data_IF_037448316901
#
_entry.id   IF_037448316901
#
_cell.length_a   1.000
_cell.length_b   1.000
_cell.length_c   1.000
_cell.angle_alpha   90.00
_cell.angle_beta   90.00
_cell.angle_gamma   90.00
#
_symmetry.space_group_name_H-M   'P 1'
#
loop_
_entity.id
_entity.type
_entity.pdbx_description
1 polymer ?
#
# COMPACT_ATOMS: atom_id res chain seq x y z
N UNK A 1 -11.18 5.32 -27.11
CA UNK A 1 -11.55 5.31 -25.69
C UNK A 1 -12.20 7.21 -25.32
N UNK A 2 -12.74 6.74 -24.30
CA UNK A 2 -13.52 8.62 -23.58
C UNK A 2 -12.96 8.87 -22.24
N UNK A 3 -12.25 9.41 -22.33
CA UNK A 3 -11.87 10.31 -20.86
C UNK A 3 -13.35 10.26 -20.29
N UNK A 4 -13.48 9.83 -19.05
CA UNK A 4 -14.39 10.09 -18.36
C UNK A 4 -14.17 9.97 -16.49
N UNK A 5 -14.91 11.40 -16.00
CA UNK A 5 -15.10 11.53 -14.92
C UNK A 5 -16.22 11.11 -13.91
N UNK A 6 -16.11 10.53 -13.12
CA UNK A 6 -17.54 10.02 -12.46
C UNK A 6 -17.58 10.25 -10.74
N UNK A 7 -17.95 11.10 -10.38
CA UNK A 7 -18.34 11.60 -8.99
C UNK A 7 -19.39 11.14 -8.29
N UNK A 8 -19.47 9.71 -7.84
CA UNK A 8 -20.32 9.54 -7.26
C UNK A 8 -20.99 10.10 -5.77
N UNK A 9 -21.58 11.26 -5.28
CA UNK A 9 -21.81 11.52 -3.86
C UNK A 9 -22.70 10.82 -2.95
N UNK A 10 -23.55 9.80 -3.14
CA UNK A 10 -24.18 8.94 -2.03
C UNK A 10 -23.22 7.95 -2.17
N UNK A 11 -22.55 7.30 -2.43
CA UNK A 11 -21.01 6.78 -2.12
C UNK A 11 -19.46 7.54 -1.79
N UNK A 12 -19.65 8.57 -1.88
CA UNK A 12 -18.28 9.30 -1.98
C UNK A 12 -17.33 9.04 -2.52
N UNK A 13 -17.50 8.43 -3.74
CA UNK A 13 -16.77 7.77 -4.63
C UNK A 13 -15.82 8.37 -5.79
N UNK A 14 -14.57 8.39 -6.41
CA UNK A 14 -14.34 9.59 -7.39
C UNK A 14 -13.68 8.61 -8.19
N UNK A 15 -14.24 8.37 -9.47
CA UNK A 15 -13.66 7.54 -10.56
C UNK A 15 -13.42 8.63 -12.03
N UNK A 16 -11.91 8.43 -11.95
CA UNK A 16 -11.35 8.76 -13.44
C UNK A 16 -10.60 7.95 -14.64
N UNK A 17 -11.44 7.60 -15.54
CA UNK A 17 -11.08 6.50 -16.42
C UNK A 17 -10.97 6.78 -17.99
N UNK A 18 -10.02 5.82 -18.72
CA UNK A 18 -10.77 5.93 -19.91
C UNK A 18 -11.24 4.72 -20.15
N UNK A 19 -12.86 4.60 -20.83
CA UNK A 19 -13.74 4.05 -20.96
C UNK A 19 -13.63 3.68 -22.39
N UNK A 20 -13.81 2.14 -22.97
CA UNK A 20 -14.78 2.69 -24.30
C UNK A 20 -15.76 0.98 -24.48
N UNK A 21 -16.48 1.21 -25.41
CA UNK A 21 -17.35 0.23 -24.82
C UNK A 21 -19.03 0.40 -25.67
N UNK A 22 -20.09 -0.25 -25.67
CA UNK A 22 -21.04 -0.45 -25.77
C UNK A 22 -22.08 0.77 -25.37
N UNK A 23 -22.83 1.42 -25.24
CA UNK A 23 -23.34 2.52 -24.58
C UNK A 23 -24.73 2.79 -25.27
N UNK A 24 -25.88 2.36 -25.10
CA UNK A 24 -27.13 2.70 -24.90
C UNK A 24 -27.90 3.57 -24.65
N UNK A 25 -28.84 4.78 -24.96
CA UNK A 25 -29.62 5.87 -24.55
C UNK A 25 -30.52 5.65 -25.05
N UNK A 26 -31.58 5.25 -24.08
CA UNK A 26 -32.87 5.49 -24.06
C UNK A 26 -33.97 6.34 -23.58
N UNK A 27 -34.60 6.88 -24.05
CA UNK A 27 -35.92 8.23 -23.28
C UNK A 27 -36.86 7.80 -23.54
N UNK A 28 -38.25 8.11 -22.17
CA UNK A 28 -39.59 7.91 -22.61
C UNK A 28 -40.16 9.82 -21.68
N UNK A 29 -40.43 10.62 -22.44
CA UNK A 29 -40.57 11.70 -21.47
C UNK A 29 -39.36 12.09 -21.29
N UNK A 30 -38.98 12.66 -20.02
CA UNK A 30 -38.09 13.34 -19.35
C UNK A 30 -37.50 12.03 -18.50
N UNK A 31 -37.78 11.05 -18.56
CA UNK A 31 -37.07 9.95 -18.24
C UNK A 31 -35.60 9.50 -19.01
N UNK A 32 -35.02 8.95 -18.66
CA UNK A 32 -33.62 8.70 -19.54
C UNK A 32 -33.22 6.92 -18.84
N UNK A 33 -33.08 6.23 -19.39
CA UNK A 33 -32.55 5.05 -19.60
C UNK A 33 -31.03 4.86 -20.12
N UNK A 34 -29.78 4.36 -19.33
CA UNK A 34 -28.50 4.65 -20.05
C UNK A 34 -28.11 2.79 -19.60
N UNK A 35 -27.57 2.09 -21.01
CA UNK A 35 -27.40 0.84 -20.56
C UNK A 35 -25.89 0.08 -21.50
N UNK A 36 -25.14 -0.47 -21.24
CA UNK A 36 -24.36 -0.97 -21.57
C UNK A 36 -23.23 -1.90 -20.89
N UNK A 37 -22.13 -2.24 -22.35
CA UNK A 37 -21.00 -2.78 -21.66
C UNK A 37 -19.61 -2.14 -22.01
N UNK A 38 -18.85 -1.89 -20.96
CA UNK A 38 -17.52 -0.93 -20.77
C UNK A 38 -16.64 -1.22 -20.42
N UNK A 39 -15.17 -1.20 -21.18
CA UNK A 39 -14.08 -1.54 -20.54
C UNK A 39 -13.32 -0.42 -20.03
N UNK A 40 -12.96 -0.24 -18.84
CA UNK A 40 -12.16 0.68 -18.57
C UNK A 40 -10.59 0.21 -18.40
N UNK A 41 -9.87 1.03 -18.66
CA UNK A 41 -8.44 1.19 -18.43
C UNK A 41 -7.44 2.42 -18.31
N UNK A 42 -6.56 2.17 -17.69
CA UNK A 42 -6.46 3.56 -16.92
C UNK A 42 -6.52 4.38 -15.96
N UNK A 43 -7.57 3.90 -15.08
CA UNK A 43 -8.45 4.06 -14.02
C UNK A 43 -8.04 4.40 -12.57
N UNK A 44 -8.57 5.58 -12.48
CA UNK A 44 -7.93 5.82 -10.72
C UNK A 44 -9.37 5.57 -9.67
N UNK A 45 -9.81 4.88 -9.12
CA UNK A 45 -10.57 4.39 -8.25
C UNK A 45 -10.58 5.19 -7.21
N UNK A 46 -11.29 5.82 -6.54
CA UNK A 46 -10.66 6.02 -4.58
C UNK A 46 -12.36 6.63 -4.11
N UNK A 47 -12.18 6.48 -2.55
CA UNK A 47 -13.63 6.42 -1.44
C UNK A 47 -13.04 7.77 -1.00
N UNK A 48 -13.73 9.02 -1.30
CA UNK A 48 -13.86 9.86 -0.45
C UNK A 48 -13.42 11.23 -1.71
N UNK A 49 -14.45 11.87 -2.01
CA UNK A 49 -14.79 13.02 -2.56
C UNK A 49 -14.64 14.31 -1.39
N UNK A 50 -13.41 14.82 -2.37
CA UNK A 50 -13.18 16.44 -1.46
C UNK A 50 -13.87 17.16 -1.87
N UNK A 51 -13.97 17.72 -3.15
CA UNK A 51 -15.18 18.36 -3.37
C UNK A 51 -15.87 18.38 -4.99
N UNK A 52 -17.23 18.35 -5.06
CA UNK A 52 -17.85 18.11 -6.18
C UNK A 52 -17.21 18.88 -7.52
N UNK A 53 -17.47 18.59 -9.05
CA UNK A 53 -17.03 19.47 -10.06
C UNK A 53 -17.53 20.62 -10.46
N UNK A 54 -17.39 21.46 -10.54
CA UNK A 54 -18.59 22.85 -10.97
C UNK A 54 -19.61 22.61 -12.03
N UNK A 55 -19.00 21.74 -12.87
CA UNK A 55 -20.63 21.25 -14.00
C UNK A 55 -21.22 20.24 -12.90
N UNK A 56 -20.69 19.18 -12.35
CA UNK A 56 -22.03 18.43 -11.66
C UNK A 56 -23.54 19.07 -11.13
N UNK A 57 -24.37 18.59 -11.91
CA UNK A 57 -25.85 18.74 -11.72
C UNK A 57 -26.47 16.81 -11.52
N UNK A 58 -26.78 16.84 -10.18
CA UNK A 58 -27.47 15.78 -10.01
C UNK A 58 -28.91 15.64 -11.35
N UNK A 59 -28.50 14.47 -11.69
CA UNK A 59 -30.14 14.22 -12.34
C UNK A 59 -30.53 12.91 -11.40
N UNK A 60 -31.79 13.38 -11.51
CA UNK A 60 -32.59 12.40 -10.38
C UNK A 60 -33.60 11.26 -11.54
N UNK A 61 -33.72 11.82 -12.17
CA UNK A 61 -34.50 10.59 -13.47
C UNK A 61 -33.86 9.45 -14.93
N UNK A 62 -33.02 9.29 -14.10
CA UNK A 62 -32.15 8.79 -15.34
C UNK A 62 -31.60 7.21 -14.28
N UNK A 63 -32.21 6.21 -14.63
CA UNK A 63 -31.61 4.76 -14.45
C UNK A 63 -30.85 4.57 -15.28
N UNK A 64 -29.39 4.34 -14.87
CA UNK A 64 -28.13 3.26 -15.69
C UNK A 64 -28.36 1.86 -15.26
N UNK A 65 -27.97 1.32 -16.16
CA UNK A 65 -27.16 -0.66 -15.90
C UNK A 65 -25.93 -0.50 -16.72
N UNK A 66 -25.04 -0.91 -15.96
CA UNK A 66 -23.58 -1.05 -16.96
C UNK A 66 -22.69 -2.15 -16.32
N UNK A 67 -22.38 -3.35 -17.19
CA UNK A 67 -21.29 -4.17 -17.04
C UNK A 67 -19.91 -3.52 -17.16
N UNK A 68 -19.25 -3.44 -16.33
CA UNK A 68 -18.31 -2.64 -16.18
C UNK A 68 -16.84 -3.71 -16.57
N UNK A 69 -15.72 -3.90 -17.43
CA UNK A 69 -14.61 -4.66 -17.40
C UNK A 69 -13.59 -4.37 -17.20
N UNK A 70 -12.65 -4.28 -16.06
CA UNK A 70 -11.14 -3.75 -16.12
C UNK A 70 -10.38 -4.32 -17.06
N UNK A 71 -9.62 -3.53 -17.34
CA UNK A 71 -8.71 -3.09 -18.61
C UNK A 71 -7.41 -3.21 -17.70
N UNK A 72 -6.27 -2.47 -18.49
CA UNK A 72 -4.74 -2.43 -17.68
C UNK A 72 -4.50 -1.07 -17.02
N UNK A 73 -4.03 -1.03 -15.87
CA UNK A 73 -3.79 0.22 -15.25
C UNK A 73 -4.87 0.36 -14.39
N UNK A 74 -5.93 -0.59 -13.47
CA UNK A 74 -6.68 0.05 -12.94
C UNK A 74 -6.61 -0.05 -11.53
N UNK A 75 -6.29 0.77 -11.06
CA UNK A 75 -5.64 1.15 -9.27
C UNK A 75 -6.77 1.86 -8.39
N UNK A 76 -7.12 1.40 -7.26
CA UNK A 76 -7.47 1.79 -6.54
C UNK A 76 -6.91 2.03 -5.32
N UNK A 77 -7.65 3.30 -4.48
CA UNK A 77 -6.82 3.94 -3.87
C UNK A 77 -8.03 4.01 -2.28
N UNK A 78 -7.67 3.74 -1.26
CA UNK A 78 -8.38 4.39 0.12
C UNK A 78 -8.01 4.75 1.35
N UNK A 79 -8.28 5.61 1.66
CA UNK A 79 -9.42 6.43 1.26
C UNK A 79 -9.80 7.35 -0.12
N UNK A 80 -8.50 8.23 -0.13
CA UNK A 80 -8.86 9.01 -1.05
C UNK A 80 -7.11 8.81 -1.77
N UNK A 81 -6.95 9.61 -3.26
CA UNK A 81 -5.93 9.49 -3.90
C UNK A 81 -4.62 10.44 -3.05
N UNK A 82 -4.78 11.48 -2.36
CA UNK A 82 -3.80 11.93 -1.70
C UNK A 82 -2.41 11.23 -0.51
N UNK A 83 -3.60 11.23 0.56
CA UNK A 83 -3.46 10.44 1.63
C UNK A 83 -3.95 8.81 1.62
N UNK A 84 -3.75 7.63 0.27
CA UNK A 84 -3.90 6.45 0.77
C UNK A 84 -3.79 5.92 1.41
N UNK A 85 -3.98 5.17 2.78
CA UNK A 85 -3.46 3.72 3.11
C UNK A 85 -3.49 2.41 2.62
N UNK A 86 -4.13 2.30 1.54
CA UNK A 86 -4.45 0.84 0.39
C UNK A 86 -4.29 1.54 -1.03
N UNK A 87 -3.03 1.25 -1.61
CA UNK A 87 -3.09 1.41 -2.93
C UNK A 87 -2.99 0.11 -3.46
N UNK A 88 -3.64 -0.48 -4.74
CA UNK A 88 -4.02 -1.80 -4.86
C UNK A 88 -4.33 -1.28 -6.98
N UNK A 89 -3.69 -2.40 -7.35
CA UNK A 89 -3.93 -2.58 -8.40
C UNK A 89 -5.15 -3.94 -9.02
N UNK A 90 -5.87 -3.40 -9.41
CA UNK A 90 -6.97 -4.55 -10.08
C UNK A 90 -6.47 -5.24 -11.25
N UNK A 91 -6.85 -6.72 -10.96
CA UNK A 91 -6.23 -7.77 -12.23
C UNK A 91 -7.20 -7.06 -13.31
N UNK A 92 -6.58 -7.74 -14.72
CA UNK A 92 -7.23 -7.00 -15.88
C UNK A 92 -8.52 -8.88 -16.35
N UNK A 93 -9.69 -8.06 -16.53
CA UNK A 93 -11.04 -8.78 -17.01
C UNK A 93 -11.80 -9.39 -15.89
N UNK A 94 -11.58 -8.58 -14.72
CA UNK A 94 -12.55 -8.70 -13.86
C UNK A 94 -14.33 -7.67 -13.88
N UNK A 95 -14.97 -8.03 -13.14
CA UNK A 95 -16.19 -8.07 -14.33
C UNK A 95 -17.00 -6.79 -12.32
N UNK A 96 -17.41 -5.94 -13.03
CA UNK A 96 -18.25 -5.12 -11.41
C UNK A 96 -19.62 -5.19 -12.26
N UNK A 97 -20.97 -5.46 -12.04
CA UNK A 97 -22.19 -4.72 -12.38
C UNK A 97 -22.96 -4.03 -11.69
N UNK A 98 -23.06 -2.80 -12.11
CA UNK A 98 -23.78 -1.10 -11.66
C UNK A 98 -25.17 -0.97 -12.14
N UNK A 99 -26.09 -0.98 -11.13
CA UNK A 99 -27.35 0.04 -11.46
C UNK A 99 -27.71 0.44 -10.40
N UNK A 100 -28.80 1.34 -10.88
CA UNK A 100 -29.09 2.19 -10.39
C UNK A 100 -30.78 2.87 -11.07
N UNK A 101 -31.76 2.54 -10.44
CA UNK A 101 -33.44 2.59 -10.76
C UNK A 101 -33.68 3.97 -10.38
N UNK A 102 -33.69 4.87 -10.93
CA UNK A 102 -34.73 6.77 -10.58
C UNK A 102 -35.83 6.24 -10.11
N UNK A 103 -36.61 5.05 -10.66
CA UNK A 103 -38.11 5.37 -10.11
C UNK A 103 -38.16 4.50 -8.52
N UNK A 104 -37.15 3.50 -8.54
CA UNK A 104 -37.54 2.53 -6.97
C UNK A 104 -36.66 3.84 -5.92
N UNK A 105 -35.42 4.19 -6.44
CA UNK A 105 -34.39 4.80 -5.77
C UNK A 105 -33.35 3.97 -5.05
N UNK A 106 -33.58 2.37 -5.93
CA UNK A 106 -32.16 1.41 -5.76
C UNK A 106 -31.38 1.36 -6.33
N UNK A 107 -30.37 1.03 -5.47
CA UNK A 107 -28.85 1.13 -6.07
C UNK A 107 -27.79 -0.20 -5.94
N UNK A 108 -27.84 -0.72 -6.90
CA UNK A 108 -27.23 -2.23 -7.34
C UNK A 108 -25.59 -2.31 -7.39
N UNK A 109 -24.40 -3.06 -6.68
CA UNK A 109 -23.55 -3.27 -7.12
C UNK A 109 -23.22 -4.45 -6.93
N UNK A 110 -22.95 -5.37 -8.10
CA UNK A 110 -21.39 -6.65 -7.54
C UNK A 110 -20.38 -6.41 -8.43
N UNK A 111 -19.57 -6.71 -7.56
CA UNK A 111 -18.06 -7.18 -8.44
C UNK A 111 -17.18 -7.86 -6.82
N UNK A 112 -16.49 -8.20 -7.74
CA UNK A 112 -15.09 -8.69 -7.01
C UNK A 112 -14.05 -8.62 -8.05
N UNK A 113 -13.11 -7.82 -7.20
CA UNK A 113 -12.17 -7.32 -7.96
C UNK A 113 -10.76 -7.97 -7.06
N UNK A 114 -10.07 -9.31 -7.61
CA UNK A 114 -9.20 -9.54 -7.67
C UNK A 114 -7.20 -8.28 -7.42
N UNK A 115 -6.98 -8.07 -6.73
CA UNK A 115 -5.57 -7.46 -6.73
C UNK A 115 -4.48 -7.82 -7.21
N UNK A 116 -4.02 -7.37 -8.45
CA UNK A 116 -2.69 -7.97 -9.31
C UNK A 116 -1.52 -7.71 -7.84
N UNK A 117 -1.49 -6.35 -7.48
CA UNK A 117 -0.72 -5.94 -6.63
C UNK A 117 -0.69 -4.17 -5.68
N UNK A 118 -0.19 -4.27 -4.78
CA UNK A 118 -0.27 -2.89 -4.15
C UNK A 118 0.01 -2.76 -2.74
N UNK A 119 0.02 -1.83 -2.20
CA UNK A 119 0.41 -1.61 -0.62
C UNK A 119 -0.69 -0.83 0.21
N UNK A 120 -0.42 -1.01 1.72
CA UNK A 120 -1.34 -1.01 2.41
C UNK A 120 -0.45 -0.72 3.48
N UNK A 121 -0.79 0.72 4.18
CA UNK A 121 0.13 1.60 5.08
C UNK A 121 -0.51 1.35 5.80
N UNK A 122 0.30 1.02 7.38
CA UNK A 122 -0.15 0.45 9.04
C UNK A 122 0.95 0.16 9.38
N UNK A 123 1.11 1.15 11.07
CA UNK A 123 2.03 1.25 11.78
C UNK A 123 3.13 1.96 11.28
N UNK A 124 2.93 3.01 10.50
CA UNK A 124 3.97 3.69 9.68
C UNK A 124 4.87 2.68 9.20
N UNK A 125 4.15 1.34 8.38
CA UNK A 125 5.25 0.53 7.56
C UNK A 125 4.55 0.51 6.52
N UNK A 126 4.90 0.56 5.50
CA UNK A 126 4.14 -0.31 3.73
C UNK A 126 3.89 -1.45 3.97
N UNK A 127 3.20 -2.56 3.71
CA UNK A 127 2.96 -4.03 3.71
C UNK A 127 2.71 -4.16 2.02
N UNK A 128 3.59 -4.92 1.91
CA UNK A 128 3.35 -5.25 -0.10
C UNK A 128 2.37 -6.45 -0.42
N UNK A 129 1.14 -5.75 -1.00
CA UNK A 129 0.25 -6.86 -0.94
C UNK A 129 0.35 -7.78 -1.81
N UNK A 130 0.87 -9.28 -1.39
CA UNK A 130 1.03 -10.32 -1.81
C UNK A 130 -0.36 -11.37 -2.78
N UNK A 131 -1.50 -11.08 -2.06
CA UNK A 131 -2.50 -11.81 -2.39
C UNK A 131 -3.89 -10.58 -1.88
N UNK A 132 -4.61 -10.27 -2.44
CA UNK A 132 -5.94 -9.71 -2.44
C UNK A 132 -6.96 -9.58 -3.16
N UNK A 133 -8.13 -9.16 -2.57
CA UNK A 133 -9.55 -8.55 -3.35
C UNK A 133 -10.43 -7.68 -2.80
N UNK A 134 -11.18 -7.30 -3.48
CA UNK A 134 -12.37 -6.25 -2.76
C UNK A 134 -13.58 -6.90 -3.63
N UNK A 135 -14.44 -7.51 -2.34
CA UNK A 135 -15.91 -7.37 -2.45
C UNK A 135 -16.89 -6.12 -2.72
N UNK A 136 -17.60 -6.22 -3.52
CA UNK A 136 -18.37 -5.16 -3.31
C UNK A 136 -19.49 -6.00 -3.31
N UNK A 137 -20.85 -5.90 -2.24
CA UNK A 137 -22.55 -6.01 -2.66
C UNK A 137 -23.32 -4.76 -2.51
N UNK A 138 -24.26 -5.25 -3.20
CA UNK A 138 -25.58 -3.78 -2.23
C UNK A 138 -26.30 -5.47 -1.78
N UNK A 139 -26.74 -5.03 0.06
CA UNK A 139 -27.25 -5.39 0.74
C UNK A 139 -28.97 -5.21 0.58
N UNK A 140 -29.90 -6.32 0.36
CA UNK A 140 -31.33 -5.75 -0.23
C UNK A 140 -31.66 -5.77 0.62
N UNK A 141 -31.55 -6.47 1.97
CA UNK A 141 -32.25 -7.09 2.88
C UNK A 141 -32.40 -5.99 4.43
N UNK A 142 -31.91 -4.68 3.97
CA UNK A 142 -31.85 -3.96 5.24
C UNK A 142 -32.87 -2.54 5.02
N UNK A 143 -33.24 -2.75 3.79
CA UNK A 143 -34.02 -0.99 3.44
C UNK A 143 -33.45 -0.19 3.03
N UNK A 144 -32.30 0.13 3.16
CA UNK A 144 -30.85 0.87 2.83
C UNK A 144 -30.56 0.03 1.84
N UNK A 145 -30.07 1.04 0.74
CA UNK A 145 -29.30 0.48 -0.37
C UNK A 145 -27.70 0.59 0.34
N UNK A 146 -27.45 -0.02 1.05
CA UNK A 146 -26.10 0.38 2.16
C UNK A 146 -24.97 -0.63 0.92
N UNK A 147 -23.66 -0.18 0.36
CA UNK A 147 -22.85 -0.98 -0.10
C UNK A 147 -22.14 -1.12 1.22
N UNK A 148 -21.92 -2.57 1.02
CA UNK A 148 -20.98 -2.55 2.26
C UNK A 148 -19.31 -3.55 1.41
N UNK A 149 -18.54 -2.97 1.11
CA UNK A 149 -17.26 -3.14 0.79
C UNK A 149 -16.61 -3.94 1.67
N UNK A 150 -16.08 -5.04 1.50
CA UNK A 150 -15.42 -6.09 2.15
C UNK A 150 -14.12 -6.59 1.55
N UNK A 151 -13.07 -6.18 1.82
CA UNK A 151 -11.49 -6.16 1.62
C UNK A 151 -10.92 -7.58 2.78
N UNK A 152 -10.37 -8.79 1.57
CA UNK A 152 -9.51 -9.72 2.01
C UNK A 152 -7.85 -9.27 1.73
N UNK A 153 -7.15 -9.61 2.45
CA UNK A 153 -5.96 -9.07 2.00
C UNK A 153 -4.40 -9.66 2.66
N UNK A 154 -3.57 -10.06 2.05
CA UNK A 154 -2.35 -10.42 2.46
C UNK A 154 -1.37 -9.75 2.02
N UNK A 155 -0.75 -8.63 3.05
CA UNK A 155 0.46 -7.89 2.59
C UNK A 155 1.68 -8.38 3.79
N UNK A 156 2.81 -8.10 2.81
CA UNK A 156 4.35 -8.63 3.60
C UNK A 156 5.06 -7.39 3.60
N UNK A 157 5.70 -7.47 4.82
CA UNK A 157 7.05 -6.14 4.93
C UNK A 157 7.93 -7.49 5.48
N UNK A 158 9.26 -6.74 4.61
CA UNK A 158 10.49 -7.69 5.17
C UNK A 158 11.12 -6.34 6.27
N UNK A 159 11.98 -7.19 7.26
CA UNK A 159 12.47 -6.15 8.28
C UNK A 159 12.99 -7.08 9.05
N UNK A 160 13.87 -5.95 10.17
CA UNK A 160 15.16 -6.95 10.94
C UNK A 160 14.65 -6.81 12.41
N UNK A 161 15.17 -7.82 12.91
CA UNK A 161 14.51 -8.09 14.08
C UNK A 161 16.22 -7.46 15.28
N UNK A 162 15.75 -7.00 16.46
CA UNK A 162 16.98 -6.23 17.33
C UNK A 162 17.88 -6.81 17.26
N UNK A 163 17.64 -8.33 17.36
CA UNK A 163 19.46 -9.32 16.57
C UNK A 163 19.74 -9.19 15.08
N UNK A 164 19.29 -8.56 14.84
CA UNK A 164 19.64 -8.22 12.90
C UNK A 164 19.80 -9.55 11.98
N UNK A 165 18.17 -9.82 12.57
CA UNK A 165 18.02 -11.12 11.46
C UNK A 165 16.86 -10.59 11.48
N UNK A 166 16.45 -11.38 9.52
CA UNK A 166 15.67 -11.04 8.60
C UNK A 166 14.16 -11.80 9.17
N UNK A 167 13.30 -11.26 9.24
CA UNK A 167 11.86 -11.46 9.64
C UNK A 167 10.94 -10.87 8.19
N UNK A 168 10.10 -11.67 8.06
CA UNK A 168 9.21 -11.58 6.50
C UNK A 168 7.47 -11.10 8.16
N UNK A 169 6.94 -10.06 7.57
CA UNK A 169 5.62 -9.76 9.12
C UNK A 169 4.59 -9.95 7.80
N UNK A 170 3.49 -10.35 7.68
CA UNK A 170 2.37 -10.25 7.22
C UNK A 170 1.25 -10.05 8.07
N UNK A 171 0.62 -9.00 7.36
CA UNK A 171 -0.67 -8.17 7.18
C UNK A 171 -2.16 -9.24 7.10
N UNK A 172 -2.57 -9.57 7.58
CA UNK A 172 -3.19 -10.32 6.80
C UNK A 172 -5.25 -10.04 7.26
N UNK A 173 -5.59 -9.55 6.47
CA UNK A 173 -6.85 -8.95 6.81
C UNK A 173 -7.44 -10.36 5.96
N UNK A 174 -8.74 -10.65 6.90
CA UNK A 174 -9.97 -11.48 6.58
C UNK A 174 -11.83 -11.22 6.66
N UNK A 175 -12.34 -10.23 5.44
CA UNK A 175 -13.78 -10.10 5.05
C UNK A 175 -13.62 -9.06 6.03
N UNK A 176 -13.15 -8.14 5.94
CA UNK A 176 -12.89 -6.41 6.47
C UNK A 176 -13.45 -5.63 6.12
N UNK A 177 -14.18 -4.79 6.79
CA UNK A 177 -14.81 -3.80 6.11
C UNK A 177 -13.75 -2.82 6.16
N UNK A 178 -14.01 -1.79 5.07
CA UNK A 178 -12.81 -0.68 5.23
C UNK A 178 -12.85 0.00 6.13
N UNK A 179 -13.84 0.76 6.88
CA UNK A 179 -14.12 1.22 7.82
C UNK A 179 -13.56 0.64 9.47
N UNK A 180 -13.56 -0.78 9.24
CA UNK A 180 -13.13 -1.21 10.64
C UNK A 180 -11.82 -2.17 9.93
N UNK A 181 -11.22 -2.04 9.94
CA UNK A 181 -9.94 -2.90 9.81
C UNK A 181 -9.84 -3.48 10.73
N UNK A 182 -9.58 -5.22 10.85
CA UNK A 182 -9.14 -5.68 12.02
C UNK A 182 -7.39 -6.84 11.61
N UNK A 183 -6.41 -6.12 11.41
CA UNK A 183 -5.10 -7.08 10.90
C UNK A 183 -4.91 -8.08 11.76
N UNK A 184 -4.73 -9.09 11.47
CA UNK A 184 -3.63 -9.95 12.35
C UNK A 184 -2.33 -10.16 11.57
N UNK A 185 -1.17 -10.75 12.37
CA UNK A 185 0.29 -10.31 12.21
C UNK A 185 0.78 -11.68 12.21
N UNK A 186 1.53 -12.17 11.45
CA UNK A 186 1.64 -13.73 10.91
C UNK A 186 3.18 -12.87 10.86
N UNK A 187 4.35 -14.24 11.11
CA UNK A 187 6.03 -13.20 11.16
C UNK A 187 6.45 -14.82 10.40
N UNK A 188 7.96 -14.79 9.66
CA UNK A 188 8.75 -15.99 9.23
C UNK A 188 9.86 -14.97 9.83
N UNK A 189 10.92 -16.00 10.50
CA UNK A 189 10.37 -17.02 11.35
C UNK A 189 9.19 -16.38 12.58
N UNK A 190 8.83 -17.79 12.95
CA UNK A 190 7.39 -17.18 13.62
C UNK A 190 8.10 -16.49 15.16
N UNK A 191 7.66 -15.46 15.03
CA UNK A 191 7.53 -14.51 16.36
C UNK A 191 6.44 -14.27 17.07
N UNK A 192 6.05 -13.74 18.49
CA UNK A 192 5.07 -13.50 18.69
C UNK A 192 5.01 -12.30 18.75
N UNK A 193 3.31 -11.55 18.81
CA UNK A 193 3.01 -10.34 18.55
C UNK A 193 3.47 -9.31 19.03
N UNK A 194 4.09 -9.53 20.28
CA UNK A 194 4.43 -8.05 20.87
C UNK A 194 6.15 -7.49 20.53
N UNK A 195 7.11 -8.77 19.88
CA UNK A 195 8.29 -8.62 19.26
C UNK A 195 7.67 -8.34 17.67
N UNK A 196 6.68 -8.65 16.90
CA UNK A 196 6.38 -8.34 15.91
C UNK A 196 6.04 -6.57 15.67
N UNK A 197 5.38 -6.17 17.17
CA UNK A 197 5.04 -4.78 17.16
C UNK A 197 6.21 -4.31 17.53
N UNK A 198 6.91 -4.37 17.97
CA UNK A 198 8.17 -4.13 18.67
C UNK A 198 9.39 -3.46 17.06
N UNK A 199 9.09 -5.05 16.52
CA UNK A 199 10.02 -4.07 14.97
C UNK A 199 8.86 -3.60 14.22
N UNK A 200 7.75 -3.41 14.20
CA UNK A 200 6.99 -2.54 13.75
C UNK A 200 7.10 -1.38 14.47
N UNK A 201 7.90 -0.51 15.42
CA UNK A 201 8.45 0.36 15.92
C UNK A 201 7.08 1.37 16.77
N UNK A 202 5.96 0.25 17.69
CA UNK A 202 5.37 0.83 18.39
C UNK A 202 6.55 0.32 19.90
N UNK A 203 7.36 1.53 20.05
CA UNK A 203 7.79 2.05 21.29
C UNK A 203 6.79 1.00 22.22
N UNK A 204 6.71 0.60 22.98
CA UNK A 204 6.29 -0.38 23.98
C UNK A 204 5.84 1.27 25.09
N UNK A 205 5.06 2.00 24.98
CA UNK A 205 4.34 2.11 26.43
C UNK A 205 4.28 1.41 27.44
N UNK A 206 5.68 1.45 28.05
CA UNK A 206 5.83 0.82 28.98
C UNK A 206 4.50 0.79 30.12
N UNK A 207 3.24 -0.28 29.65
CA UNK A 207 2.58 -0.34 31.45
C UNK A 207 3.14 -1.15 32.05
N UNK A 208 4.04 -0.23 32.90
CA UNK A 208 4.80 -0.64 33.70
C UNK A 208 2.91 -0.60 35.20
N UNK A 209 2.90 -1.86 35.43
CA UNK A 209 2.35 -1.36 37.15
C UNK A 209 3.00 -0.68 37.35
N UNK A 210 2.42 0.69 38.04
CA UNK A 210 2.86 1.53 38.84
C UNK A 210 3.63 2.91 38.17
N UNK A 211 2.38 3.66 37.50
CA UNK A 211 2.65 5.00 37.69
C UNK A 211 3.37 5.57 37.83
N UNK A 212 4.53 5.70 37.47
CA UNK A 212 6.04 6.49 36.72
C UNK A 212 6.05 6.73 35.57
N UNK A 213 5.67 7.67 34.75
CA UNK A 213 5.34 8.04 33.45
C UNK A 213 7.27 8.49 33.35
N UNK A 214 7.79 8.07 32.75
CA UNK A 214 9.55 8.22 32.77
C UNK A 214 9.94 9.11 31.11
N UNK A 215 9.96 10.10 31.39
CA UNK A 215 10.12 10.78 30.23
C UNK A 215 11.17 11.05 28.82
N UNK A 216 11.78 10.10 28.54
CA UNK A 216 12.68 9.99 27.81
C UNK A 216 12.62 9.47 26.28
N UNK A 217 10.86 10.21 25.89
CA UNK A 217 10.12 9.38 24.60
C UNK A 217 9.58 10.51 24.25
N UNK A 218 10.01 11.84 24.32
CA UNK A 218 9.87 13.02 24.27
C UNK A 218 9.98 13.23 21.85
N UNK A 219 11.15 12.12 21.88
CA UNK A 219 11.76 11.93 20.42
C UNK A 219 10.62 10.64 19.73
N UNK A 220 9.63 9.88 20.72
CA UNK A 220 8.54 9.11 19.77
C UNK A 220 7.28 10.08 19.71
N UNK A 221 7.31 10.87 20.69
CA UNK A 221 6.25 11.63 20.83
C UNK A 221 6.11 12.49 19.31
N UNK A 222 7.45 13.24 19.03
CA UNK A 222 7.75 13.72 18.08
C UNK A 222 7.64 13.48 16.70
N UNK A 223 8.06 12.24 16.66
CA UNK A 223 7.83 11.55 15.45
C UNK A 223 6.23 10.76 14.95
N UNK A 224 5.87 10.30 15.93
CA UNK A 224 4.58 10.21 15.70
C UNK A 224 3.58 11.46 15.83
N UNK A 225 4.04 12.43 16.26
CA UNK A 225 3.14 13.86 15.76
C UNK A 225 3.66 14.39 14.26
N UNK A 226 4.84 14.12 14.29
CA UNK A 226 5.35 14.37 12.79
C UNK A 226 4.60 14.03 11.49
N UNK A 227 4.53 12.76 11.99
CA UNK A 227 4.10 11.69 10.69
C UNK A 227 2.32 11.97 11.06
N UNK A 228 2.02 12.50 11.63
CA UNK A 228 0.38 12.66 11.62
C UNK A 228 0.11 13.68 11.42
N UNK A 229 0.63 14.87 11.70
CA UNK A 229 0.37 16.43 11.12
C UNK A 229 0.93 16.52 9.41
N UNK A 230 1.88 15.55 9.07
CA UNK A 230 2.35 15.83 8.02
C UNK A 230 1.10 14.93 7.14
N UNK A 231 0.40 14.24 7.64
CA UNK A 231 -0.41 13.25 7.11
C UNK A 231 -1.94 14.13 7.27
N UNK A 232 -2.29 14.44 8.24
CA UNK A 232 -3.51 15.27 8.02
C UNK A 232 -3.59 17.21 7.28
N UNK A 233 -2.70 16.85 6.77
CA UNK A 233 -2.35 17.97 5.94
C UNK A 233 -2.02 19.28 6.49
N UNK A 234 -1.26 19.19 7.93
CA UNK A 234 -0.31 20.51 8.29
C UNK A 234 0.58 21.07 8.09
N UNK A 235 1.10 20.49 7.54
CA UNK A 235 2.39 19.76 6.63
C UNK A 235 3.12 19.53 5.34
N UNK A 236 3.37 20.21 4.25
CA UNK A 236 3.34 19.52 2.83
C UNK A 236 4.18 18.46 3.05
N UNK A 237 3.50 16.81 3.00
CA UNK A 237 4.07 15.79 3.15
C UNK A 237 4.55 15.41 1.24
N UNK A 238 3.86 16.30 0.31
CA UNK A 238 3.92 16.11 -1.02
C UNK A 238 4.69 15.50 -1.89
N UNK A 239 6.07 16.07 -1.02
CA UNK A 239 7.17 16.27 -1.68
C UNK A 239 7.99 14.22 -2.05
N UNK A 240 7.92 13.91 -0.89
CA UNK A 240 8.37 12.04 -0.84
C UNK A 240 7.13 11.60 -1.55
N UNK A 241 6.08 11.15 -1.71
CA UNK A 241 4.75 11.10 -2.59
C UNK A 241 5.15 11.20 -3.80
N UNK A 242 5.62 12.67 -4.34
CA UNK A 242 5.78 13.15 -5.78
C UNK A 242 7.12 12.63 -6.52
N UNK A 243 8.06 12.13 -5.38
CA UNK A 243 9.23 11.73 -6.11
C UNK A 243 8.71 10.03 -6.02
N UNK A 244 8.71 9.47 -5.33
CA UNK A 244 8.25 7.93 -5.32
C UNK A 244 7.46 8.02 -6.62
N UNK A 245 6.45 8.63 -6.77
CA UNK A 245 5.50 8.44 -7.74
C UNK A 245 6.38 8.61 -9.01
N UNK A 246 7.38 9.58 -9.29
CA UNK A 246 8.01 10.19 -10.33
C UNK A 246 9.20 9.41 -10.92
N UNK A 247 10.01 8.69 -9.83
CA UNK A 247 10.75 7.21 -9.57
C UNK A 247 10.15 6.26 -10.71
N UNK A 248 9.34 5.59 -9.55
CA UNK A 248 8.51 4.83 -10.07
C UNK A 248 7.96 4.66 -11.78
N UNK A 249 7.25 5.80 -12.28
CA UNK A 249 7.47 6.10 -13.60
C UNK A 249 8.42 5.77 -14.68
N UNK A 250 9.18 6.87 -14.02
CA UNK A 250 10.72 7.08 -14.57
C UNK A 250 11.46 5.30 -15.10
N UNK A 251 11.30 4.45 -14.10
CA UNK A 251 12.24 3.40 -13.97
C UNK A 251 10.91 2.44 -14.40
N UNK A 252 9.65 2.85 -14.91
CA UNK A 252 8.67 1.62 -15.59
C UNK A 252 8.10 0.71 -14.64
N UNK A 253 8.19 0.62 -13.11
CA UNK A 253 8.44 0.10 -11.80
C UNK A 253 6.98 -0.35 -11.68
N UNK A 254 6.23 -1.31 -11.23
CA UNK A 254 5.08 -1.50 -10.96
C UNK A 254 5.09 -0.88 -9.33
N UNK A 255 5.90 -1.04 -9.06
CA UNK A 255 5.97 -0.26 -6.95
C UNK A 255 7.41 -0.05 -6.93
N UNK A 256 7.37 1.51 -5.95
CA UNK A 256 8.84 1.83 -5.97
C UNK A 256 8.30 2.71 -4.47
N UNK A 257 9.10 2.01 -3.20
CA UNK A 257 8.74 2.95 -2.19
C UNK A 257 10.16 3.39 -1.72
N UNK A 258 10.33 4.84 -0.98
CA UNK A 258 11.49 4.83 -0.16
C UNK A 258 10.67 5.74 0.96
N UNK A 259 11.83 5.07 1.98
CA UNK A 259 11.28 5.08 3.50
C UNK A 259 12.49 5.89 3.69
N UNK A 260 12.59 7.27 4.44
CA UNK A 260 13.94 7.56 4.90
C UNK A 260 13.77 8.94 6.07
N UNK A 261 14.24 8.94 7.62
CA UNK A 261 14.54 9.25 8.13
C UNK A 261 14.97 10.43 8.48
N UNK A 262 15.63 10.80 7.10
CA UNK A 262 16.30 12.07 6.60
C UNK A 262 16.14 13.22 7.32
N UNK A 263 15.13 13.79 7.51
CA UNK A 263 14.36 15.03 8.32
C UNK A 263 14.68 14.51 9.44
N UNK A 264 13.98 13.77 10.21
CA UNK A 264 14.14 13.64 11.53
C UNK A 264 15.73 13.37 12.24
N UNK A 265 16.47 12.51 11.12
CA UNK A 265 18.05 12.57 11.52
C UNK A 265 18.78 13.56 11.17
N UNK A 266 18.43 15.18 10.52
CA UNK A 266 18.69 16.20 10.43
C UNK A 266 18.85 17.08 12.01
N UNK A 267 17.11 17.06 12.19
CA UNK A 267 16.74 17.53 13.27
C UNK A 267 17.59 17.14 14.15
N UNK A 268 17.82 15.53 14.97
CA UNK A 268 18.31 15.20 15.92
C UNK A 268 19.68 15.86 15.84
N UNK A 269 20.41 15.79 14.66
CA UNK A 269 21.69 16.17 14.61
C UNK A 269 22.10 17.89 15.05
N UNK A 270 21.07 18.62 14.94
CA UNK A 270 20.85 19.88 15.01
C UNK A 270 20.54 20.16 16.86
N UNK A 271 20.38 18.98 17.50
CA UNK A 271 19.83 18.97 19.25
C UNK A 271 21.32 18.96 20.21
N UNK A 272 21.64 20.16 20.82
CA UNK A 272 22.93 20.27 21.46
C UNK A 272 23.02 19.16 22.48
N UNK A 273 23.93 18.68 22.39
CA UNK A 273 24.41 17.07 23.55
C UNK A 273 24.48 16.07 22.91
N UNK A 274 24.41 15.98 21.58
CA UNK A 274 24.50 14.22 20.40
C UNK A 274 25.94 14.39 20.59
N UNK A 275 26.13 13.22 21.14
CA UNK A 275 27.73 12.86 20.59
C UNK A 275 27.91 11.92 19.56
N UNK A 276 27.01 12.17 18.74
CA UNK A 276 27.20 11.31 17.29
C UNK A 276 27.91 12.33 16.47
N UNK A 277 28.40 13.53 17.07
CA UNK A 277 29.24 14.51 15.73
C UNK A 277 30.31 14.22 15.15
N UNK A 278 30.95 13.31 16.19
CA UNK A 278 32.36 13.47 15.72
C UNK A 278 33.18 11.23 15.35
N UNK A 279 31.79 10.77 15.43
CA UNK A 279 32.31 9.42 15.66
C UNK A 279 31.33 8.63 14.15
N UNK A 280 30.32 8.92 13.66
CA UNK A 280 29.63 8.99 12.29
C UNK A 280 29.96 10.14 11.03
N UNK A 281 30.25 9.80 9.72
CA UNK A 281 29.99 10.19 8.85
C UNK A 281 28.62 11.06 8.81
N UNK A 282 28.73 12.32 7.87
CA UNK A 282 27.50 12.85 7.66
C UNK A 282 26.45 12.13 6.95
N UNK A 283 27.03 12.00 6.38
CA UNK A 283 26.13 10.62 5.21
C UNK A 283 25.77 9.83 5.83
N UNK A 284 26.47 8.82 6.57
CA UNK A 284 25.75 7.77 7.41
C UNK A 284 24.69 8.31 8.63
N UNK A 285 24.95 9.32 9.04
CA UNK A 285 23.74 10.01 9.86
C UNK A 285 22.50 10.02 9.64
N UNK A 286 22.78 10.64 8.40
CA UNK A 286 21.45 11.06 7.71
C UNK A 286 20.60 9.86 6.84
N UNK A 287 21.59 9.40 6.01
CA UNK A 287 20.93 7.90 5.59
C UNK A 287 20.64 6.93 6.73
N UNK A 288 20.71 6.54 8.11
CA UNK A 288 20.55 5.94 8.96
C UNK A 288 19.29 5.46 9.05
N UNK A 289 18.54 4.32 8.77
CA UNK A 289 17.48 3.71 8.73
C UNK A 289 16.84 4.06 7.14
N UNK A 290 17.59 4.31 6.39
CA UNK A 290 16.51 4.50 5.32
C UNK A 290 16.41 3.02 4.45
N UNK A 291 15.38 2.74 3.71
CA UNK A 291 15.04 1.42 2.88
C UNK A 291 14.62 1.88 1.99
N UNK A 292 14.92 1.44 0.70
CA UNK A 292 14.24 1.44 -0.67
C UNK A 292 13.57 0.22 -0.96
N UNK A 293 12.79 0.13 -1.64
CA UNK A 293 11.98 -0.86 -2.60
C UNK A 293 11.40 -0.86 -3.41
N UNK A 294 11.65 -1.83 -4.58
CA UNK A 294 11.61 -1.84 -6.34
C UNK A 294 10.87 -3.14 -6.42
N UNK A 295 9.73 -2.81 -7.11
CA UNK A 295 8.99 -3.76 -7.58
C UNK A 295 8.86 -3.91 -9.55
N UNK A 296 8.41 -5.13 -9.52
CA UNK A 296 8.12 -5.02 -11.14
C UNK A 296 7.44 -6.69 -11.54
N UNK A 297 6.38 -6.50 -12.17
CA UNK A 297 5.37 -7.77 -12.59
C UNK A 297 6.41 -8.14 -13.68
N UNK A 298 6.93 -9.18 -14.31
CA UNK A 298 7.19 -9.73 -15.79
C UNK A 298 6.28 -10.71 -15.63
N UNK A 299 5.43 -10.37 -17.12
CA UNK A 299 3.94 -10.98 -17.30
C UNK A 299 3.37 -11.03 -15.71
N UNK A 300 2.54 -12.29 -15.73
CA UNK A 300 1.25 -12.27 -14.90
C UNK A 300 1.70 -13.11 -13.91
N UNK A 301 2.85 -13.56 -13.61
CA UNK A 301 3.15 -15.02 -12.74
C UNK A 301 4.37 -15.05 -12.15
N UNK A 302 5.16 -13.66 -12.37
CA UNK A 302 6.41 -13.39 -12.09
C UNK A 302 6.75 -11.93 -11.60
N UNK A 303 7.07 -12.02 -10.28
CA UNK A 303 7.09 -10.71 -9.42
C UNK A 303 8.53 -10.47 -9.30
N UNK A 304 9.28 -9.65 -9.50
CA UNK A 304 10.73 -9.50 -9.56
C UNK A 304 10.72 -8.08 -8.16
N UNK A 305 11.64 -8.25 -7.23
CA UNK A 305 11.65 -6.92 -6.12
C UNK A 305 12.78 -7.38 -5.93
N UNK A 306 13.83 -5.85 -5.62
CA UNK A 306 14.87 -5.38 -4.56
C UNK A 306 14.14 -4.54 -3.52
N UNK A 307 15.04 -4.79 -2.56
CA UNK A 307 15.03 -4.56 -0.97
C UNK A 307 16.64 -4.20 -0.83
N UNK A 308 16.60 -2.35 -0.22
CA UNK A 308 17.86 -1.98 -0.13
C UNK A 308 17.64 -1.42 1.67
N UNK A 309 18.22 -1.37 1.91
CA UNK A 309 18.71 -1.22 3.43
C UNK A 309 19.94 -0.54 3.71
N UNK A 310 19.82 0.80 4.24
CA UNK A 310 20.79 1.45 4.61
C UNK A 310 20.92 1.79 5.98
N UNK A 311 21.84 1.68 7.04
CA UNK A 311 22.02 1.64 7.98
C UNK A 311 23.20 1.44 8.75
N UNK A 312 23.45 2.85 9.82
CA UNK A 312 24.45 3.59 9.68
C UNK A 312 25.29 2.67 11.04
N UNK A 313 26.75 2.19 11.20
CA UNK A 313 27.11 1.20 12.11
C UNK A 313 28.78 2.01 12.16
N UNK A 314 29.16 1.16 13.43
CA UNK A 314 30.79 1.79 14.11
C UNK A 314 31.34 0.85 13.17
N UNK A 315 32.35 1.39 12.27
CA UNK A 315 33.41 1.06 11.60
C UNK A 315 34.36 -0.45 11.50
N UNK A 316 34.08 -0.41 12.98
CA UNK A 316 34.61 -2.36 13.54
C UNK A 316 33.68 -3.06 13.12
N UNK A 317 32.38 -3.04 13.00
CA UNK A 317 31.19 -3.24 13.21
C UNK A 317 30.50 -3.54 11.24
N UNK A 318 30.37 -2.47 10.55
CA UNK A 318 30.27 -2.53 9.00
C UNK A 318 30.82 -3.74 8.31
N UNK A 319 30.02 -4.38 8.24
CA UNK A 319 30.31 -6.08 6.99
C UNK A 319 30.26 -5.24 5.89
N UNK A 320 29.29 -4.69 5.74
CA UNK A 320 28.87 -3.80 3.47
C UNK A 320 29.31 -2.71 4.02
N UNK A 321 30.00 -2.36 3.78
CA UNK A 321 29.98 -0.46 3.57
C UNK A 321 29.92 -0.04 2.29
N UNK A 322 28.94 0.91 2.44
CA UNK A 322 28.31 1.79 0.73
C UNK A 322 28.22 2.95 1.30
N UNK A 323 29.28 3.52 -0.20
CA UNK A 323 29.90 5.14 0.43
C UNK A 323 30.30 5.78 1.07
N UNK A 324 30.34 5.14 2.35
CA UNK A 324 31.09 5.51 3.63
C UNK A 324 31.19 3.98 4.11
N UNK A 325 32.81 4.09 5.06
CA UNK A 325 32.82 3.78 6.19
C UNK A 325 32.21 2.87 6.98
N UNK A 326 31.06 4.17 7.56
CA UNK A 326 30.02 3.71 8.47
C UNK A 326 28.81 3.66 8.23
N UNK A 327 28.66 2.87 7.12
CA UNK A 327 27.02 2.76 6.35
C UNK A 327 27.03 1.85 5.93
N UNK A 328 26.02 0.64 6.26
CA UNK A 328 26.43 -0.86 6.16
C UNK A 328 25.06 -0.44 5.03
N UNK A 329 25.27 -1.63 3.99
CA UNK A 329 24.12 -1.09 2.93
C UNK A 329 23.52 -2.96 3.32
N UNK A 330 22.39 -3.60 2.92
CA UNK A 330 21.74 -4.63 2.80
C UNK A 330 21.28 -4.78 1.44
N UNK A 331 21.47 -5.46 0.74
CA UNK A 331 20.76 -5.38 -0.79
C UNK A 331 20.27 -7.08 -0.52
N UNK A 332 19.07 -6.77 -1.04
CA UNK A 332 18.04 -7.98 -1.20
C UNK A 332 17.09 -8.05 -2.62
N UNK A 333 17.35 -9.26 -3.13
CA UNK A 333 17.11 -9.40 -4.34
C UNK A 333 15.97 -10.32 -4.30
N UNK A 334 14.76 -10.76 -4.67
CA UNK A 334 13.75 -11.46 -5.14
C UNK A 334 13.12 -11.89 -5.71
N UNK A 335 12.79 -13.33 -6.27
CA UNK A 335 11.28 -13.13 -7.47
C UNK A 335 10.45 -14.44 -7.19
N UNK A 336 9.23 -13.33 -6.86
CA UNK A 336 7.89 -14.76 -6.42
C UNK A 336 7.33 -15.31 -7.75
N UNK A 337 7.30 -15.90 -8.04
CA UNK A 337 6.55 -17.13 -8.89
C UNK A 337 5.24 -17.41 -8.35
N UNK A 338 4.60 -17.09 -8.71
CA UNK A 338 3.02 -17.12 -8.14
C UNK A 338 2.53 -18.16 -9.64
N UNK A 339 2.02 -19.09 -8.79
CA UNK A 339 1.41 -20.39 -9.84
C UNK A 339 0.36 -21.09 -8.60
N UNK A 340 -0.52 -21.83 -9.25
CA UNK A 340 -1.90 -22.47 -8.73
C UNK A 340 -1.72 -23.55 -7.24
N UNK A 341 -0.46 -24.14 -7.40
CA UNK A 341 -0.29 -24.64 -6.46
C UNK A 341 0.49 -24.27 -5.06
N UNK A 342 1.02 -22.78 -5.30
CA UNK A 342 1.61 -21.59 -4.22
C UNK A 342 2.53 -20.70 -4.93
N UNK A 343 3.06 -19.93 -3.91
CA UNK A 343 4.16 -18.71 -4.78
C UNK A 343 5.36 -19.74 -4.19
N UNK A 344 6.67 -19.87 -5.19
CA UNK A 344 7.39 -19.80 -4.83
C UNK A 344 8.60 -18.97 -4.61
N UNK A 345 9.43 -18.56 -4.08
CA UNK A 345 10.07 -17.19 -3.78
C UNK A 345 11.47 -17.22 -3.74
N UNK A 346 12.36 -17.35 -4.61
CA UNK A 346 13.55 -17.26 -4.78
C UNK A 346 14.03 -16.10 -4.53
N UNK A 347 15.04 -15.91 -3.15
CA UNK A 347 15.80 -14.71 -2.73
C UNK A 347 17.17 -14.97 -2.36
N UNK A 348 17.93 -13.75 -3.00
CA UNK A 348 19.72 -13.58 -2.42
C UNK A 348 19.85 -12.44 -1.80
N UNK A 349 20.85 -12.83 -0.26
CA UNK A 349 20.85 -11.22 0.41
C UNK A 349 22.23 -11.43 0.36
N UNK A 350 22.75 -11.03 -0.80
CA UNK A 350 24.14 -10.95 -1.32
C UNK A 350 25.15 -10.35 0.07
N UNK A 351 26.53 -10.98 0.58
CA UNK A 351 27.30 -10.59 1.31
C UNK A 351 28.17 -9.20 0.89
N UNK A 352 28.32 -9.11 0.15
CA UNK A 352 29.01 -7.75 -1.14
C UNK A 352 28.13 -7.44 -2.33
N UNK A 353 28.39 -5.69 -2.45
CA UNK A 353 27.69 -5.13 -3.56
C UNK A 353 28.57 -5.60 -4.87
N UNK A 354 29.12 -7.19 -5.43
CA UNK A 354 29.95 -7.30 -6.23
C UNK A 354 28.97 -7.96 -6.84
N UNK A 355 29.07 -7.54 -8.70
CA UNK A 355 28.28 -8.47 -9.30
C UNK A 355 28.73 -9.90 -9.76
N UNK A 356 29.73 -10.76 -9.14
CA UNK A 356 29.89 -11.93 -8.76
C UNK A 356 29.45 -12.34 -7.81
N UNK A 357 29.67 -11.84 -6.75
CA UNK A 357 28.48 -12.01 -5.00
C UNK A 357 27.35 -11.59 -4.94
N UNK A 358 26.75 -11.15 -6.02
CA UNK A 358 25.15 -11.37 -5.66
C UNK A 358 23.93 -12.85 -5.71
N UNK A 359 24.87 -13.81 -5.68
CA UNK A 359 24.14 -14.93 -5.72
C UNK A 359 24.77 -16.12 -3.92
N UNK A 360 25.73 -14.93 -3.53
CA UNK A 360 26.83 -15.30 -2.49
C UNK A 360 25.54 -16.43 -1.23
N UNK A 361 24.29 -15.58 -0.89
CA UNK A 361 23.60 -16.06 -0.36
C UNK A 361 21.78 -16.44 -1.09
N UNK A 362 21.78 -17.48 -0.86
CA UNK A 362 20.29 -18.05 -2.10
C UNK A 362 19.82 -18.94 -1.01
N UNK A 363 18.40 -17.89 -0.76
CA UNK A 363 17.34 -18.25 -0.07
C UNK A 363 16.10 -19.05 -1.12
N UNK A 364 15.50 -19.98 -0.69
CA UNK A 364 14.13 -20.25 -1.57
C UNK A 364 13.45 -20.83 -0.17
N UNK A 365 12.18 -20.31 -0.72
CA UNK A 365 11.21 -20.35 0.14
C UNK A 365 9.93 -20.90 -0.62
N UNK A 366 9.16 -22.06 -0.41
CA UNK A 366 7.70 -22.43 -1.32
C UNK A 366 6.55 -22.19 0.27
N UNK A 367 5.86 -21.38 -0.39
CA UNK A 367 4.51 -21.13 0.37
C UNK A 367 3.33 -21.97 -0.45
N UNK A 368 2.92 -22.35 0.71
CA UNK A 368 1.50 -23.21 -0.13
C UNK A 368 0.75 -22.80 1.46
N UNK A 369 -0.78 -22.99 0.71
CA UNK A 369 -1.12 -22.31 1.99
C UNK A 369 -2.41 -23.68 1.22
N UNK A 370 -2.96 -23.85 2.67
CA UNK A 370 -4.11 -25.23 2.70
C UNK A 370 -5.28 -24.10 2.47
N UNK A 371 -6.04 -23.53 1.62
CA UNK A 371 -7.17 -23.46 2.48
C UNK A 371 -8.32 -24.42 2.57
N UNK A 372 -8.56 -25.05 3.79
CA UNK A 372 -9.70 -25.93 4.25
C UNK A 372 -10.22 -25.27 4.11
N UNK A 373 -11.83 -25.38 3.66
CA UNK A 373 -13.04 -24.82 3.18
C UNK A 373 -14.20 -25.18 4.65
#
# INVERSE_FOLDING_TARGET
>A
MLYVWIPMQGFDADIRTYAGGTFNLFGVGFETWLDGQVMIQDTTMSLGIKDLPFWYVANNLTTTNFDVVTGKNVAFFYPNTPNPFIKATITENQRISFAYDHITDEFLIDGNFSFRSGEIYYFQKNFFITEGSLSLHTDAFTGQSQIQPTINLRAKLTDFDAAGNRVDIFLVLRESGLTNLNPQFESIPSKDVNEILEILGQSILPTGAYGQVNLYSVASLAAAATDVAERLGYLDASQTTQLTESIRISLGLDMFSLRSNILQNILFDALPGNTFGGVLSPLARYLNNTSIFMGKYVGRQFFLQALLHLSAMDRSKVQRSFLSPDLSLDLELSLDWMNPLGTISFFTQPNELSFTNILDTIGFSVTKRIVLR
#
